data_IF_256753321757
#
_entry.id   IF_256753321757
#
_cell.length_a   1.000
_cell.length_b   1.000
_cell.length_c   1.000
_cell.angle_alpha   90.00
_cell.angle_beta   90.00
_cell.angle_gamma   90.00
#
_symmetry.space_group_name_H-M   'P 1'
#
loop_
_entity.id
_entity.type
_entity.pdbx_description
1 polymer ?
#
# COMPACT_ATOMS: atom_id res chain seq x y z
N UNK A 1 26.95 -0.95 15.32
CA UNK A 1 26.41 0.52 14.39
C UNK A 1 24.86 1.00 14.64
N UNK A 2 24.82 2.27 15.59
CA UNK A 2 23.42 2.33 15.83
C UNK A 2 22.15 2.52 14.51
N UNK A 3 20.93 2.10 14.83
CA UNK A 3 19.87 2.19 14.23
C UNK A 3 19.78 3.69 13.57
N UNK A 4 20.33 4.95 14.47
CA UNK A 4 19.65 5.85 13.90
C UNK A 4 21.04 6.65 12.54
N UNK A 5 21.94 5.62 12.63
CA UNK A 5 23.42 6.12 11.35
C UNK A 5 22.75 5.53 10.37
N UNK A 6 22.25 3.92 10.47
CA UNK A 6 21.64 3.53 8.94
C UNK A 6 20.63 4.01 8.56
N UNK A 7 19.42 4.62 9.19
CA UNK A 7 18.68 5.63 8.31
C UNK A 7 19.31 6.62 8.13
N UNK A 8 20.14 7.45 8.64
CA UNK A 8 20.74 8.68 8.08
C UNK A 8 21.37 8.25 6.73
N UNK A 9 21.86 7.50 6.59
CA UNK A 9 22.42 6.75 5.07
C UNK A 9 21.10 6.29 4.05
N UNK A 10 20.38 6.11 4.81
CA UNK A 10 19.02 5.56 3.77
C UNK A 10 18.55 6.86 3.24
N UNK A 11 18.56 7.92 3.92
CA UNK A 11 17.81 9.48 3.66
C UNK A 11 18.44 10.10 2.96
N UNK A 12 20.03 9.81 2.17
CA UNK A 12 20.79 10.34 1.45
C UNK A 12 20.20 10.75 -0.19
N UNK A 13 20.32 11.76 -0.57
CA UNK A 13 19.78 12.09 -1.77
C UNK A 13 20.67 11.52 -3.22
N UNK A 14 21.90 11.06 -2.82
CA UNK A 14 22.53 10.34 -4.01
C UNK A 14 22.03 8.68 -3.79
N UNK A 15 21.71 8.27 -5.07
CA UNK A 15 20.89 6.58 -4.63
C UNK A 15 22.15 5.66 -4.47
N UNK A 16 23.53 6.14 -4.74
CA UNK A 16 24.57 5.04 -4.43
C UNK A 16 24.37 5.14 -2.81
N UNK A 17 24.31 5.96 -2.19
CA UNK A 17 24.57 5.96 -0.73
C UNK A 17 23.19 5.28 -0.21
N UNK A 18 22.18 5.40 -0.93
CA UNK A 18 21.08 5.09 -0.19
C UNK A 18 20.99 3.30 -0.60
N UNK A 19 21.45 3.21 -1.77
CA UNK A 19 22.05 1.48 -1.77
C UNK A 19 22.95 0.74 -0.60
N UNK A 20 23.79 1.76 -0.12
CA UNK A 20 24.86 0.69 0.82
C UNK A 20 23.90 0.82 2.18
N UNK A 21 23.36 1.76 2.56
CA UNK A 21 22.18 2.08 3.88
C UNK A 21 21.18 0.80 3.77
N UNK A 22 20.26 0.58 2.36
CA UNK A 22 20.17 -0.91 2.59
C UNK A 22 20.67 -2.07 2.40
N UNK A 23 21.74 -2.31 1.66
CA UNK A 23 22.83 -3.35 2.19
C UNK A 23 23.20 -3.61 2.92
N UNK A 24 23.84 -2.43 4.23
CA UNK A 24 24.21 -2.48 5.67
C UNK A 24 22.93 -2.30 6.46
N UNK A 25 21.59 -2.49 5.84
CA UNK A 25 20.40 -2.64 7.06
C UNK A 25 19.84 -3.90 7.03
N UNK A 26 20.27 -4.45 5.38
CA UNK A 26 19.74 -6.23 5.20
C UNK A 26 20.97 -6.73 6.65
N UNK A 27 22.00 -6.29 6.60
CA UNK A 27 23.38 -7.06 7.55
C UNK A 27 23.21 -7.02 8.99
N UNK A 28 22.36 -5.97 9.55
CA UNK A 28 22.72 -5.19 10.82
C UNK A 28 21.20 -5.49 11.13
N UNK A 29 20.21 -6.27 10.96
CA UNK A 29 19.21 -5.67 10.98
C UNK A 29 18.42 -6.36 12.34
N UNK A 30 17.61 -5.35 13.18
CA UNK A 30 17.35 -5.99 14.08
C UNK A 30 15.39 -5.45 14.27
N UNK A 31 14.79 -6.58 14.41
CA UNK A 31 13.32 -6.90 14.09
C UNK A 31 12.44 -5.93 14.79
N UNK A 32 13.28 -5.48 16.17
CA UNK A 32 12.70 -4.86 17.25
C UNK A 32 12.71 -3.69 16.64
N UNK A 33 13.03 -2.84 15.84
CA UNK A 33 13.10 -1.36 15.06
C UNK A 33 12.45 -2.05 13.70
N UNK A 34 11.80 -2.75 13.23
CA UNK A 34 11.05 -2.47 12.19
C UNK A 34 9.69 -2.08 12.32
N UNK A 35 9.05 -1.34 13.13
CA UNK A 35 7.99 -0.75 12.97
C UNK A 35 8.60 0.16 12.43
N UNK A 36 9.07 1.07 13.35
CA UNK A 36 9.98 2.43 13.33
C UNK A 36 10.91 2.67 11.89
N UNK A 37 11.23 1.43 11.27
CA UNK A 37 12.54 1.74 10.00
C UNK A 37 11.25 1.50 9.14
N UNK A 38 9.67 1.17 9.36
CA UNK A 38 8.65 0.96 8.29
C UNK A 38 8.20 2.53 8.20
N UNK A 39 7.72 3.01 9.30
CA UNK A 39 7.05 4.51 9.19
C UNK A 39 8.39 5.52 8.09
N UNK A 40 9.41 5.32 9.01
CA UNK A 40 10.75 6.29 8.18
C UNK A 40 10.88 5.99 6.70
N UNK A 41 10.79 4.84 6.44
CA UNK A 41 11.03 4.61 4.91
C UNK A 41 9.85 5.08 4.25
N UNK A 42 8.55 4.93 4.85
CA UNK A 42 7.35 5.12 4.35
C UNK A 42 7.49 6.37 3.69
N UNK A 43 8.02 7.62 4.88
CA UNK A 43 8.03 9.31 4.23
C UNK A 43 9.17 9.77 3.15
N UNK A 44 9.86 8.83 2.77
CA UNK A 44 10.91 9.02 1.53
C UNK A 44 10.56 9.12 0.44
N UNK A 45 11.06 10.48 -0.72
CA UNK A 45 10.44 10.64 -1.58
C UNK A 45 10.81 10.10 -2.93
N UNK A 46 12.10 9.32 -2.67
CA UNK A 46 12.86 8.50 -3.56
C UNK A 46 11.94 7.39 -3.76
N UNK A 47 12.01 6.95 -4.96
CA UNK A 47 11.55 5.28 -5.67
C UNK A 47 11.94 3.65 -5.27
N UNK A 48 13.27 3.87 -4.94
CA UNK A 48 13.94 2.76 -4.83
C UNK A 48 13.65 2.79 -2.73
N UNK A 49 13.74 3.71 -2.42
CA UNK A 49 13.06 3.78 -0.87
C UNK A 49 11.43 3.64 -0.75
N UNK A 50 10.84 4.01 -1.58
CA UNK A 50 9.69 3.52 -1.44
C UNK A 50 9.47 2.31 -1.76
N UNK A 51 10.13 1.46 -2.50
CA UNK A 51 10.13 0.11 -2.98
C UNK A 51 10.64 -0.68 -2.26
N UNK A 52 11.71 -0.50 -1.04
CA UNK A 52 12.27 -0.91 0.31
C UNK A 52 11.21 -1.05 1.09
N UNK A 53 10.45 0.03 1.26
CA UNK A 53 9.96 0.06 2.52
C UNK A 53 8.16 -1.23 2.03
N UNK A 54 8.19 -1.53 1.17
CA UNK A 54 7.66 -2.68 0.94
C UNK A 54 7.50 -3.90 1.31
N UNK A 55 9.17 -3.73 1.65
CA UNK A 55 9.41 -5.20 2.63
C UNK A 55 9.36 -5.61 3.99
N UNK A 56 8.73 -4.44 4.66
CA UNK A 56 8.12 -4.51 5.95
C UNK A 56 6.72 -4.24 6.12
N UNK A 57 5.95 -4.61 5.24
CA UNK A 57 4.57 -4.19 5.06
C UNK A 57 4.01 -5.31 6.38
N UNK A 58 4.18 -6.67 5.50
CA UNK A 58 3.75 -7.95 5.66
C UNK A 58 4.16 -8.26 7.02
N UNK A 59 5.38 -7.77 7.32
CA UNK A 59 6.20 -8.27 9.36
C UNK A 59 5.46 -6.83 10.11
N UNK A 60 5.17 -5.72 9.53
CA UNK A 60 5.27 -4.98 10.23
C UNK A 60 3.94 -4.02 10.50
N UNK A 61 3.06 -4.30 9.09
CA UNK A 61 1.68 -3.34 9.66
C UNK A 61 0.59 -4.55 9.28
N UNK A 62 0.76 -5.41 8.85
CA UNK A 62 -0.57 -6.91 8.70
C UNK A 62 -1.35 -7.08 10.34
N UNK A 63 -2.49 -7.34 10.00
CA UNK A 63 -3.14 -6.88 11.24
C UNK A 63 -3.13 -5.90 12.53
N UNK A 64 -3.11 -5.04 11.65
CA UNK A 64 -2.69 -3.92 12.46
C UNK A 64 -3.27 -2.57 11.61
N UNK A 65 -4.81 -2.67 11.88
CA UNK A 65 -5.69 -1.96 11.14
C UNK A 65 -5.06 -0.09 11.77
N UNK A 66 -5.11 0.04 13.04
CA UNK A 66 -3.82 1.35 13.44
C UNK A 66 -2.55 2.06 12.39
N UNK A 67 -1.76 1.14 11.91
CA UNK A 67 -0.58 1.22 11.64
C UNK A 67 -1.07 1.23 9.71
N UNK A 68 -2.06 0.90 9.44
CA UNK A 68 -2.40 0.90 7.71
C UNK A 68 -3.21 2.17 7.84
N UNK A 69 -3.70 2.82 8.76
CA UNK A 69 -3.87 4.00 9.40
C UNK A 69 -2.61 5.67 8.98
N UNK A 70 -2.31 4.88 9.72
CA UNK A 70 -0.97 5.54 9.62
C UNK A 70 0.03 5.90 8.17
N UNK A 71 0.01 4.77 7.43
CA UNK A 71 0.68 4.40 6.16
C UNK A 71 -0.11 5.50 4.93
N UNK A 72 -1.43 5.41 5.34
CA UNK A 72 -2.12 6.27 4.54
C UNK A 72 -1.65 7.12 3.17
N UNK A 73 -0.35 7.94 3.95
CA UNK A 73 0.14 9.14 3.12
C UNK A 73 0.76 8.18 2.04
N UNK A 74 2.02 7.72 2.81
CA UNK A 74 2.40 6.32 1.54
C UNK A 74 1.54 5.62 0.62
N UNK A 75 0.98 5.02 1.17
CA UNK A 75 -0.14 4.17 0.08
C UNK A 75 -0.59 5.26 -0.86
N UNK A 76 -1.56 6.70 -0.64
CA UNK A 76 -1.68 7.11 -1.10
C UNK A 76 -0.61 7.96 -2.55
N UNK A 77 0.79 7.92 -1.74
CA UNK A 77 1.79 8.82 -2.89
C UNK A 77 2.10 7.96 -3.65
N UNK A 78 2.34 6.57 -3.19
CA UNK A 78 2.93 5.39 -4.19
C UNK A 78 1.59 5.36 -5.68
N UNK A 79 0.62 5.24 -4.94
CA UNK A 79 -0.48 4.46 -6.30
C UNK A 79 -0.55 5.90 -7.03
N UNK A 80 -0.92 6.95 -6.54
CA UNK A 80 -0.82 8.18 -7.19
C UNK A 80 0.19 8.63 -8.27
N UNK A 81 1.71 7.77 -7.99
CA UNK A 81 2.44 7.84 -9.68
C UNK A 81 2.32 7.64 -10.51
N UNK A 82 2.21 8.04 -11.87
CA UNK A 82 1.22 7.91 -13.31
C UNK A 82 2.70 7.05 -13.93
N UNK A 83 3.23 6.27 -13.98
CA UNK A 83 4.07 5.20 -15.11
C UNK A 83 5.27 5.00 -14.22
N UNK A 84 5.79 4.88 -12.89
CA UNK A 84 6.43 4.63 -11.85
C UNK A 84 6.55 3.62 -11.02
N UNK A 85 7.15 3.38 -10.46
CA UNK A 85 7.05 1.49 -8.90
C UNK A 85 6.57 0.96 -9.19
N UNK A 86 6.24 -0.08 -10.56
CA UNK A 86 5.42 -0.82 -10.81
C UNK A 86 5.72 -1.68 -9.77
N UNK A 87 5.99 -2.60 -9.30
CA UNK A 87 6.95 -3.31 -8.31
C UNK A 87 6.30 -2.90 -7.00
N UNK A 88 6.57 -1.70 -6.68
CA UNK A 88 6.26 -0.98 -4.97
C UNK A 88 4.56 -1.60 -5.12
N UNK A 89 4.17 -0.51 -6.34
CA UNK A 89 2.33 -0.78 -6.41
C UNK A 89 1.82 -2.02 -6.70
N UNK A 90 2.49 -2.59 -7.19
CA UNK A 90 2.05 -4.65 -7.08
C UNK A 90 1.85 -4.91 -5.45
N UNK A 91 2.91 -4.85 -5.02
CA UNK A 91 3.13 -5.13 -3.66
C UNK A 91 2.14 -4.73 -2.92
N UNK A 92 1.93 -3.12 -2.94
CA UNK A 92 0.76 -2.48 -1.87
C UNK A 92 -1.00 -3.12 -2.32
N UNK A 93 -1.10 -2.70 -3.88
CA UNK A 93 -2.36 -3.69 -3.82
C UNK A 93 -2.52 -5.07 -3.45
N UNK A 94 -1.54 -6.02 -3.61
CA UNK A 94 -1.52 -7.47 -2.74
C UNK A 94 -1.69 -6.84 -1.06
N UNK A 95 -0.70 -6.24 -0.57
CA UNK A 95 -1.10 -6.13 0.94
C UNK A 95 -2.08 -5.46 0.71
N UNK A 96 -2.92 -4.43 0.52
CA UNK A 96 -4.03 -4.01 0.69
C UNK A 96 -5.46 -4.90 0.41
N UNK A 97 -5.14 -5.67 -0.33
CA UNK A 97 -6.26 -6.70 -0.88
C UNK A 97 -6.42 -7.48 -0.26
N UNK A 98 -5.50 -7.55 0.95
CA UNK A 98 -5.33 -8.84 1.85
C UNK A 98 -6.02 -8.45 3.17
N UNK A 99 -5.19 -7.28 3.33
CA UNK A 99 -5.53 -6.45 4.91
C UNK A 99 -7.52 -6.26 4.72
N UNK A 100 -7.94 -6.09 3.34
CA UNK A 100 -9.16 -5.82 3.58
C UNK A 100 -9.85 -6.41 3.89
N UNK A 101 -9.99 -8.36 3.79
CA UNK A 101 -10.24 -9.33 4.20
C UNK A 101 -10.11 -9.57 5.51
N UNK A 102 -9.37 -8.79 6.20
CA UNK A 102 -9.16 -9.13 7.22
C UNK A 102 -10.46 -8.57 8.30
N UNK A 103 -10.97 -7.33 8.39
CA UNK A 103 -12.05 -6.99 9.36
C UNK A 103 -12.44 -5.51 8.49
N UNK A 104 -13.61 -5.25 9.19
CA UNK A 104 -14.06 -3.89 8.46
C UNK A 104 -13.70 -2.72 8.78
N UNK A 105 -12.73 -2.37 10.09
CA UNK A 105 -11.79 -1.37 10.33
C UNK A 105 -11.02 -1.20 9.08
N UNK A 106 -9.61 -2.32 8.97
CA UNK A 106 -9.32 -2.53 7.61
C UNK A 106 -9.77 -1.96 6.11
N UNK A 107 -10.80 -2.63 5.98
CA UNK A 107 -11.63 -2.59 5.10
C UNK A 107 -11.86 -1.05 4.89
N UNK A 108 -12.51 -0.39 5.48
CA UNK A 108 -12.69 1.15 5.47
C UNK A 108 -11.08 2.02 5.27
N UNK A 109 -10.24 1.56 5.96
CA UNK A 109 -9.24 2.38 5.71
C UNK A 109 -8.72 2.23 3.95
N UNK A 110 -8.50 1.06 3.63
CA UNK A 110 -8.34 0.52 2.07
C UNK A 110 -9.34 1.37 1.23
N UNK A 111 -10.97 1.25 1.60
CA UNK A 111 -11.61 1.87 0.83
C UNK A 111 -11.41 3.32 0.57
N UNK A 112 -10.97 3.85 1.75
CA UNK A 112 -10.77 5.42 1.61
C UNK A 112 -9.21 6.06 1.13
N UNK A 113 -8.13 5.03 1.10
CA UNK A 113 -7.42 4.94 -0.06
C UNK A 113 -8.01 4.61 -1.77
N UNK A 114 -7.84 3.90 -1.69
CA UNK A 114 -8.65 3.25 -3.02
C UNK A 114 -9.22 4.44 -4.13
N UNK A 115 -10.37 4.80 -2.94
CA UNK A 115 -11.47 6.01 -3.54
C UNK A 115 -10.99 7.37 -3.92
N UNK A 116 -9.94 7.73 -3.38
CA UNK A 116 -8.87 8.77 -3.49
C UNK A 116 -8.15 8.93 -5.11
N UNK A 117 -7.71 7.72 -5.03
CA UNK A 117 -6.66 7.29 -6.25
C UNK A 117 -7.66 6.96 -7.56
N UNK A 118 -8.85 6.66 -7.48
CA UNK A 118 -9.87 6.17 -8.79
C UNK A 118 -9.74 6.87 -9.64
N UNK A 119 -9.35 8.48 -9.71
CA UNK A 119 -10.08 9.71 -10.53
C UNK A 119 -8.17 10.18 -11.50
N UNK A 120 -7.29 9.40 -10.87
CA UNK A 120 -5.56 9.86 -11.00
C UNK A 120 -4.67 8.58 -11.89
N UNK A 121 -5.21 7.46 -11.33
CA UNK A 121 -4.04 6.08 -11.80
C UNK A 121 -4.51 5.65 -13.15
N UNK A 122 -3.31 4.77 -13.70
CA UNK A 122 -3.55 4.23 -15.21
C UNK A 122 -3.86 3.20 -15.18
N UNK A 123 -4.49 2.87 -16.11
CA UNK A 123 -6.08 1.85 -16.64
C UNK A 123 -5.61 0.58 -15.89
N UNK A 124 -4.34 0.36 -15.61
CA UNK A 124 -4.57 -1.06 -15.00
C UNK A 124 -4.33 -0.95 -13.41
N UNK A 125 -3.73 0.09 -12.66
CA UNK A 125 -4.00 0.03 -11.67
C UNK A 125 -5.48 0.92 -10.84
N UNK A 126 -6.17 1.29 -12.27
CA UNK A 126 -7.81 1.15 -12.23
C UNK A 126 -8.41 0.09 -12.06
N UNK A 127 -8.32 -1.07 -12.73
CA UNK A 127 -8.64 -3.00 -12.42
C UNK A 127 -8.65 -3.13 -11.24
N UNK A 128 -7.17 -3.07 -10.84
CA UNK A 128 -6.98 -3.65 -9.25
C UNK A 128 -7.93 -2.77 -8.70
N UNK A 129 -8.10 -1.68 -8.45
CA UNK A 129 -8.70 -0.45 -7.17
C UNK A 129 -9.79 -1.25 -7.29
N UNK A 130 -10.96 -1.00 -8.70
CA UNK A 130 -11.86 -1.63 -8.66
C UNK A 130 -12.32 -3.21 -8.13
N UNK A 131 -11.29 -3.72 -8.28
CA UNK A 131 -11.60 -5.34 -7.64
C UNK A 131 -11.45 -5.16 -6.33
N UNK A 132 -10.76 -4.41 -5.82
CA UNK A 132 -10.40 -4.63 -4.69
C UNK A 132 -11.66 -3.83 -4.16
N UNK A 133 -12.36 -2.60 -4.73
CA UNK A 133 -13.29 -1.77 -3.98
C UNK A 133 -14.65 -2.79 -4.03
N UNK A 134 -14.99 -3.66 -4.89
CA UNK A 134 -15.88 -4.36 -5.64
C UNK A 134 -15.80 -5.32 -4.21
N UNK A 135 -14.64 -6.69 -3.78
CA UNK A 135 -14.80 -7.39 -2.76
C UNK A 135 -14.84 -6.71 -1.17
N UNK A 136 -14.82 -5.34 -1.07
CA UNK A 136 -14.89 -4.38 0.39
C UNK A 136 -16.42 -4.43 -0.03
N UNK A 137 -17.39 -3.89 -1.02
CA UNK A 137 -18.36 -3.94 -1.02
C UNK A 137 -19.05 -4.99 -0.95
N UNK A 138 -18.79 -6.58 -0.96
CA UNK A 138 -19.48 -7.39 -0.90
C UNK A 138 -19.25 -7.94 0.27
N UNK A 139 -18.19 -7.98 1.31
CA UNK A 139 -18.49 -8.42 2.12
C UNK A 139 -18.59 -7.49 2.93
N UNK A 140 -18.57 -5.98 3.47
CA UNK A 140 -19.13 -5.34 3.82
C UNK A 140 -20.35 -3.96 3.63
N UNK A 141 -21.57 -4.40 3.18
CA UNK A 141 -22.40 -3.52 2.41
C UNK A 141 -22.48 -2.25 3.28
N UNK A 142 -21.70 -1.94 4.56
CA UNK A 142 -21.93 -0.56 4.82
C UNK A 142 -20.92 0.47 4.62
N UNK A 143 -19.70 -0.23 4.16
CA UNK A 143 -18.33 0.73 3.71
C UNK A 143 -18.71 1.69 2.37
N UNK A 144 -18.78 3.01 2.45
CA UNK A 144 -19.00 3.31 1.24
C UNK A 144 -17.90 3.11 0.16
N UNK A 145 -18.22 2.94 -0.90
CA UNK A 145 -17.50 2.93 -1.75
C UNK A 145 -17.87 3.51 -2.74
N UNK A 146 -17.26 4.27 -4.21
CA UNK A 146 -17.62 4.77 -5.30
C UNK A 146 -18.32 3.90 -6.34
N UNK A 147 -18.34 2.51 -6.32
CA UNK A 147 -18.41 1.56 -6.85
C UNK A 147 -20.59 1.74 -6.58
N UNK A 148 -21.00 1.40 -7.72
CA UNK A 148 -22.52 0.89 -8.02
C UNK A 148 -22.62 -0.17 -8.21
N UNK A 149 -22.89 -1.00 -7.79
CA UNK A 149 -23.65 -2.77 -7.69
C UNK A 149 -24.81 -2.56 -9.31
N UNK A 150 -24.89 -2.75 -10.10
CA UNK A 150 -26.19 -3.23 -10.94
C UNK A 150 -26.31 -4.29 -11.01
N UNK A 151 -27.56 -4.66 -10.60
CA UNK A 151 -27.44 -6.33 -10.48
C UNK A 151 -28.13 -6.43 -12.43
N UNK A 152 -27.61 -7.43 -12.91
CA UNK A 152 -27.38 -8.22 -14.39
C UNK A 152 -28.85 -7.66 -14.79
N UNK A 153 -29.55 -7.67 -15.73
CA UNK A 153 -30.58 -7.84 -16.05
C UNK A 153 -30.65 -9.06 -16.61
N UNK A 154 -31.32 -10.22 -16.17
CA UNK A 154 -31.43 -11.12 -17.17
C UNK A 154 -32.64 -10.69 -18.31
N UNK A 155 -31.81 -11.01 -19.32
CA UNK A 155 -32.37 -11.26 -20.78
C UNK A 155 -33.36 -12.61 -20.39
N UNK A 156 -34.80 -12.59 -20.32
CA UNK A 156 -35.65 -14.03 -20.29
C UNK A 156 -36.01 -13.84 -21.95
N UNK A 157 -35.02 -14.55 -22.05
CA UNK A 157 -35.85 -15.10 -23.95
C UNK A 157 -37.23 -16.07 -23.53
N UNK A 158 -38.24 -15.65 -23.60
CA UNK A 158 -39.44 -16.64 -23.40
C UNK A 158 -39.34 -16.90 -25.29
N UNK A 159 -39.71 -18.36 -25.10
CA UNK A 159 -39.72 -19.20 -26.25
C UNK A 159 -41.11 -18.78 -26.64
#
# INVERSE_FOLDING_TARGET
MTPSLIVSICDNNLPEIRQLGRDLLSRCFHSVDGPDYLLKFSEHPAQDMQLFATNYLERYAADRPDRLQDLQPYFTTVLGQVNRNRVAKQRIFRFLATEATKGPAAAQTVAEILTRQSAAIALRDKSQAIEILLTIRQAYPDIATPIQIKPARHKNHAI
#
